data_IF_795365712105
#
_entry.id   IF_795365712105
#
_cell.length_a   1.000
_cell.length_b   1.000
_cell.length_c   1.000
_cell.angle_alpha   90.00
_cell.angle_beta   90.00
_cell.angle_gamma   90.00
#
_symmetry.space_group_name_H-M   'P 1'
#
loop_
_entity.id
_entity.type
_entity.pdbx_description
1 polymer ?
#
# COMPACT_ATOMS: atom_id res chain seq x y z
N UNK A 1 0.76 -9.68 12.85
CA UNK A 1 1.27 -9.53 11.97
C UNK A 1 0.70 -9.36 10.89
N UNK A 2 1.31 -8.39 9.92
CA UNK A 2 0.61 -8.08 8.70
C UNK A 2 1.26 -8.46 7.77
N UNK A 3 0.96 -9.72 7.39
CA UNK A 3 1.72 -10.39 6.31
C UNK A 3 0.26 -9.92 5.29
N UNK A 4 1.18 -9.42 4.28
CA UNK A 4 -0.04 -8.73 2.76
C UNK A 4 -0.11 -10.01 2.20
N UNK A 5 -1.12 -10.07 1.88
CA UNK A 5 -1.54 -11.60 0.64
C UNK A 5 -1.83 -11.06 0.00
N UNK A 6 -2.37 -12.01 -1.11
CA UNK A 6 -2.73 -10.83 -2.64
C UNK A 6 -3.94 -10.25 -2.28
N UNK A 7 -5.00 -10.97 -1.81
CA UNK A 7 -6.15 -10.51 -1.36
C UNK A 7 -5.81 -8.94 -0.86
N UNK A 8 -5.20 -8.87 0.22
CA UNK A 8 -4.57 -7.36 1.01
C UNK A 8 -4.08 -6.75 -0.10
N UNK A 9 -3.33 -7.33 -0.87
CA UNK A 9 -2.37 -6.47 -1.79
C UNK A 9 -3.41 -5.27 -2.05
N UNK A 10 -4.47 -6.42 -3.34
CA UNK A 10 -5.02 -5.00 -3.99
C UNK A 10 -5.69 -4.29 -2.92
N UNK A 11 -6.42 -4.50 -1.63
CA UNK A 11 -6.91 -3.55 -1.22
C UNK A 11 -5.84 -2.90 -0.82
N UNK A 12 -4.44 -3.06 -0.30
CA UNK A 12 -3.74 -2.40 -0.23
C UNK A 12 -3.29 -1.04 -1.31
N UNK A 13 -3.82 -1.86 -2.51
CA UNK A 13 -2.79 -0.72 -3.66
C UNK A 13 -4.19 -0.22 -4.09
N UNK A 14 -5.80 -0.51 -3.24
CA UNK A 14 -6.45 0.56 -4.05
C UNK A 14 -6.10 1.32 -2.82
N UNK A 15 -6.19 1.60 -1.58
CA UNK A 15 -5.78 3.20 -0.49
C UNK A 15 -4.69 3.49 -0.91
N UNK A 16 -3.59 3.02 -1.39
CA UNK A 16 -2.29 3.76 -1.79
C UNK A 16 -2.93 4.69 -3.00
N UNK A 17 -3.31 4.34 -4.04
CA UNK A 17 -3.91 4.81 -5.10
C UNK A 17 -4.87 6.34 -4.94
N UNK A 18 -5.84 6.19 -3.46
CA UNK A 18 -6.96 6.64 -3.44
C UNK A 18 -5.67 7.87 -2.46
N UNK A 19 -5.12 7.46 -1.62
CA UNK A 19 -4.02 8.37 -0.98
C UNK A 19 -3.86 9.75 -2.41
N UNK A 20 -2.64 8.75 -2.92
CA UNK A 20 -1.55 9.52 -4.23
C UNK A 20 -2.67 10.65 -4.77
N UNK A 21 -4.46 9.85 -5.09
CA UNK A 21 -5.45 11.07 -6.24
C UNK A 21 -5.59 12.00 -4.95
N UNK A 22 -5.80 12.04 -3.51
CA UNK A 22 -6.03 12.86 -2.89
C UNK A 22 -4.86 13.85 -2.23
N UNK A 23 -3.87 13.87 -3.10
CA UNK A 23 -2.54 14.35 -2.52
C UNK A 23 -2.21 14.06 -0.91
N UNK A 24 -2.39 13.02 -0.67
CA UNK A 24 -2.16 12.83 1.07
C UNK A 24 -0.67 12.00 1.11
N UNK A 25 -0.41 11.89 2.33
CA UNK A 25 1.15 11.75 2.72
C UNK A 25 1.18 10.65 3.45
N UNK A 26 -0.30 10.12 3.91
CA UNK A 26 -0.43 9.03 5.11
C UNK A 26 -1.62 8.72 4.46
N UNK A 27 -2.09 7.54 4.86
CA UNK A 27 -3.31 6.74 4.53
C UNK A 27 -3.53 5.66 5.94
N UNK A 28 -4.45 5.46 5.94
CA UNK A 28 -4.93 3.98 7.24
C UNK A 28 -5.43 2.98 6.23
N UNK A 29 -4.54 1.52 7.01
CA UNK A 29 -5.24 0.86 5.89
C UNK A 29 -5.12 -0.51 7.29
N UNK A 30 -6.35 -1.13 7.54
CA UNK A 30 -6.64 -2.20 8.75
C UNK A 30 -5.60 -1.48 9.68
N UNK A 31 -6.45 -0.63 10.04
CA UNK A 31 -5.83 0.54 11.72
C UNK A 31 -4.76 1.01 11.43
N UNK A 32 -4.00 0.56 10.87
CA UNK A 32 -2.62 1.28 11.12
C UNK A 32 -2.09 2.24 10.04
N UNK A 33 -1.57 3.23 10.31
CA UNK A 33 -0.77 4.42 9.72
C UNK A 33 -0.56 4.31 8.90
N UNK A 34 -0.19 4.37 7.27
CA UNK A 34 1.02 3.86 6.16
C UNK A 34 1.29 5.54 5.91
N UNK A 35 2.47 5.42 5.85
CA UNK A 35 3.12 6.72 4.59
C UNK A 35 3.34 6.04 3.10
N UNK A 36 2.84 7.18 2.32
CA UNK A 36 2.29 6.78 0.87
C UNK A 36 4.05 6.32 0.14
N UNK A 37 4.97 7.20 0.74
CA UNK A 37 5.99 6.48 0.03
C UNK A 37 6.16 5.37 0.05
N UNK A 38 6.32 4.97 1.71
CA UNK A 38 6.68 4.03 2.45
C UNK A 38 5.65 2.66 1.18
N UNK A 39 4.38 3.24 1.62
CA UNK A 39 3.68 2.42 0.88
C UNK A 39 3.88 1.83 -0.94
N UNK A 40 4.42 3.14 -1.58
CA UNK A 40 5.07 2.91 -2.99
C UNK A 40 6.10 1.71 -3.13
N UNK A 41 7.11 1.76 -2.19
CA UNK A 41 8.32 1.03 -2.12
C UNK A 41 7.64 0.01 -2.10
N UNK A 42 7.00 -0.31 -1.09
CA UNK A 42 6.47 -1.80 -0.85
C UNK A 42 5.98 -2.36 -2.11
N UNK A 43 5.23 -1.52 -2.97
CA UNK A 43 4.24 -2.10 -3.69
C UNK A 43 5.17 -2.72 -4.98
N UNK A 44 5.95 -1.80 -5.24
CA UNK A 44 7.12 -1.72 -6.37
C UNK A 44 7.94 -2.87 -6.05
N UNK A 45 8.25 -3.14 -4.27
CA UNK A 45 8.86 -4.48 -4.11
C UNK A 45 8.44 -5.99 -4.36
N UNK A 46 6.73 -5.62 -4.05
CA UNK A 46 6.21 -7.11 -4.41
C UNK A 46 6.04 -7.19 -5.46
N UNK A 47 6.07 -6.33 -6.86
CA UNK A 47 5.75 -6.53 -7.92
C UNK A 47 7.25 -7.04 -8.40
N UNK A 48 8.26 -6.58 -7.91
CA UNK A 48 9.26 -7.08 -8.45
C UNK A 48 9.56 -8.50 -7.93
N UNK A 49 9.42 -9.01 -7.02
CA UNK A 49 9.70 -10.23 -6.26
C UNK A 49 8.74 -11.22 -7.20
N UNK A 50 7.43 -10.92 -8.07
CA UNK A 50 6.54 -11.60 -8.62
C UNK A 50 7.00 -11.62 -9.98
N UNK A 51 7.91 -10.94 -10.99
CA UNK A 51 8.34 -11.37 -12.17
C UNK A 51 9.30 -12.23 -12.50
#
# INVERSE_FOLDING_TARGET
MGQVTEENFKTFEKAYKKAVKEEKQLFEFEGNTIVVSFARYLIEYVKNEKT
#
